data_IF_817103646728
#
_entry.id   IF_817103646728
#
_cell.length_a   1.000
_cell.length_b   1.000
_cell.length_c   1.000
_cell.angle_alpha   90.00
_cell.angle_beta   90.00
_cell.angle_gamma   90.00
#
_symmetry.space_group_name_H-M   'P 1'
#
loop_
_entity.id
_entity.type
_entity.pdbx_description
1 polymer ?
#
# COMPACT_ATOMS: atom_id res chain seq x y z
N UNK A 1 -54.04 -44.34 -2.70
CA UNK A 1 -54.87 -43.65 -2.14
C UNK A 1 -53.98 -42.24 -2.27
N UNK A 2 -54.50 -41.41 -3.31
CA UNK A 2 -54.64 -40.06 -2.92
C UNK A 2 -56.28 -39.06 -2.68
N UNK A 3 -56.43 -38.60 -2.47
CA UNK A 3 -56.27 -37.31 -2.45
C UNK A 3 -55.95 -36.13 -1.39
N UNK A 4 -55.48 -34.48 -0.83
CA UNK A 4 -56.28 -33.66 -1.21
C UNK A 4 -55.73 -32.21 -1.12
N UNK A 5 -56.29 -31.76 -1.98
CA UNK A 5 -56.14 -29.93 -2.66
C UNK A 5 -56.85 -29.21 -1.43
N UNK A 6 -56.25 -27.72 -0.60
CA UNK A 6 -56.95 -27.00 -0.31
C UNK A 6 -55.94 -25.62 -0.80
N UNK A 7 -56.07 -24.64 -1.45
CA UNK A 7 -56.90 -23.61 -1.73
C UNK A 7 -57.01 -22.52 -0.57
N UNK A 8 -55.98 -21.30 -0.94
CA UNK A 8 -56.55 -20.04 -1.65
C UNK A 8 -57.14 -19.43 -0.47
N UNK A 9 -56.29 -17.96 0.05
CA UNK A 9 -57.20 -16.97 0.43
C UNK A 9 -56.08 -15.98 -0.11
N UNK A 10 -56.78 -15.00 -1.03
CA UNK A 10 -56.10 -13.31 -1.16
C UNK A 10 -57.21 -12.54 0.07
N UNK A 11 -56.41 -11.85 -0.02
CA UNK A 11 -56.69 -10.59 0.76
C UNK A 11 -56.20 -9.54 0.38
N UNK A 12 -56.51 -8.65 -0.44
CA UNK A 12 -55.98 -7.06 -0.99
C UNK A 12 -57.08 -6.23 0.43
N UNK A 13 -56.09 -5.54 0.89
CA UNK A 13 -56.91 -4.24 1.38
C UNK A 13 -56.17 -3.39 0.92
N UNK A 14 -57.48 -2.42 -0.27
CA UNK A 14 -56.49 -1.36 -0.37
C UNK A 14 -56.99 -0.10 1.11
N UNK A 15 -56.36 1.03 1.14
CA UNK A 15 -56.85 2.08 2.16
C UNK A 15 -55.73 3.40 1.53
N UNK A 16 -57.15 4.05 1.41
CA UNK A 16 -56.50 5.60 0.55
C UNK A 16 -56.31 6.36 1.99
N UNK A 17 -55.79 7.55 1.48
CA UNK A 17 -55.22 8.08 3.11
C UNK A 17 -54.25 9.82 2.55
N UNK A 18 -55.89 10.63 1.86
CA UNK A 18 -55.59 11.74 1.74
C UNK A 18 -54.12 12.70 1.98
N UNK A 19 -54.11 13.29 1.04
CA UNK A 19 -52.86 14.29 0.91
C UNK A 19 -53.65 15.42 1.53
N UNK A 20 -52.82 16.39 2.06
CA UNK A 20 -53.14 17.48 2.39
C UNK A 20 -52.17 18.16 2.31
N UNK A 21 -52.08 19.34 1.43
CA UNK A 21 -51.60 20.62 0.73
C UNK A 21 -51.32 21.49 1.75
N UNK A 22 -50.48 21.30 2.69
CA UNK A 22 -50.12 22.97 3.25
C UNK A 22 -49.44 24.21 2.51
N UNK A 23 -49.90 24.77 1.98
CA UNK A 23 -49.17 25.95 1.24
C UNK A 23 -48.62 26.77 2.53
N UNK A 24 -47.43 27.24 2.41
CA UNK A 24 -47.15 28.08 3.30
C UNK A 24 -46.33 29.39 2.71
N UNK A 25 -46.86 30.70 2.72
CA UNK A 25 -46.23 31.54 1.83
C UNK A 25 -45.14 32.25 2.26
N UNK A 26 -44.49 32.82 1.07
CA UNK A 26 -43.23 33.27 0.76
C UNK A 26 -42.89 34.64 1.54
N UNK A 27 -42.07 34.36 2.79
CA UNK A 27 -41.52 35.56 3.47
C UNK A 27 -40.16 35.54 3.16
N UNK A 28 -39.84 37.24 2.41
CA UNK A 28 -38.54 37.72 1.88
C UNK A 28 -37.99 38.18 3.05
N UNK A 29 -36.81 37.04 3.87
CA UNK A 29 -36.04 37.97 4.68
C UNK A 29 -34.73 38.29 3.15
N UNK A 30 -34.75 39.54 3.10
CA UNK A 30 -33.23 40.34 3.01
C UNK A 30 -32.16 39.56 3.78
N UNK A 31 -30.73 39.60 3.06
CA UNK A 31 -29.90 39.02 3.96
C UNK A 31 -28.87 40.76 4.51
N UNK A 32 -28.80 40.51 5.81
CA UNK A 32 -28.06 41.62 6.67
C UNK A 32 -26.65 41.40 6.28
N UNK A 33 -26.14 41.87 5.89
CA UNK A 33 -24.64 42.34 6.05
C UNK A 33 -24.20 42.97 7.65
N UNK A 34 -23.19 41.87 8.25
CA UNK A 34 -22.58 41.83 8.89
C UNK A 34 -21.04 42.85 8.62
N UNK A 35 -21.46 43.84 9.42
CA UNK A 35 -20.15 44.81 9.25
C UNK A 35 -18.41 44.32 9.38
N UNK A 36 -17.57 44.54 8.18
CA UNK A 36 -16.88 44.36 8.37
C UNK A 36 -15.53 44.72 9.31
N UNK A 37 -14.94 44.26 10.44
CA UNK A 37 -14.11 44.14 11.30
C UNK A 37 -12.96 44.73 10.56
N UNK A 38 -13.12 46.09 11.51
CA UNK A 38 -11.84 46.84 10.75
C UNK A 38 -10.50 46.42 11.81
N UNK A 39 -9.49 45.84 11.00
CA UNK A 39 -7.96 45.49 11.55
C UNK A 39 -7.04 46.28 12.04
N UNK A 40 -7.00 46.59 13.36
CA UNK A 40 -6.19 47.55 13.80
C UNK A 40 -4.28 47.23 13.36
N UNK A 41 -3.68 47.98 12.81
CA UNK A 41 -2.56 47.29 12.37
C UNK A 41 -1.72 47.31 13.51
N UNK A 42 -0.99 45.88 14.02
CA UNK A 42 0.16 45.75 14.98
C UNK A 42 1.36 46.24 14.83
N UNK A 43 1.94 46.84 15.59
CA UNK A 43 3.55 47.54 15.47
C UNK A 43 4.16 46.25 15.60
N UNK A 44 5.50 46.20 14.53
CA UNK A 44 5.86 45.32 14.58
C UNK A 44 6.96 44.98 16.00
N UNK A 45 7.44 44.11 16.65
CA UNK A 45 7.91 43.50 17.98
C UNK A 45 9.91 43.96 17.58
N UNK A 46 10.24 44.26 18.48
CA UNK A 46 12.18 45.09 18.40
C UNK A 46 12.79 43.54 18.10
N UNK A 47 13.72 43.82 16.75
CA UNK A 47 14.75 42.31 16.60
C UNK A 47 15.63 42.28 18.01
N UNK A 48 15.54 41.32 18.42
CA UNK A 48 16.33 40.78 19.37
C UNK A 48 17.73 40.11 18.71
N UNK A 49 18.72 40.97 18.52
CA UNK A 49 20.03 40.35 18.19
C UNK A 49 20.84 39.14 18.63
N UNK A 50 20.35 38.06 18.36
CA UNK A 50 21.40 36.94 19.21
C UNK A 50 22.79 36.99 18.67
N UNK A 51 23.97 36.65 19.50
CA UNK A 51 25.06 36.44 18.81
C UNK A 51 25.43 35.18 18.70
N UNK A 52 25.89 35.49 18.06
CA UNK A 52 26.24 33.87 17.13
C UNK A 52 27.28 33.29 17.78
N UNK A 53 27.33 32.56 18.30
CA UNK A 53 28.31 31.58 18.64
C UNK A 53 28.54 30.38 17.85
N UNK A 54 30.30 30.45 17.73
CA UNK A 54 30.77 29.67 16.83
C UNK A 54 30.85 28.12 17.56
N UNK A 55 29.87 27.24 16.75
CA UNK A 55 30.22 25.55 17.48
C UNK A 55 31.73 24.54 17.57
N UNK A 56 32.46 24.71 18.69
CA UNK A 56 33.62 24.06 18.81
C UNK A 56 33.71 22.42 17.68
N UNK A 57 34.52 22.90 16.59
CA UNK A 57 35.35 22.02 15.69
C UNK A 57 35.50 20.72 16.51
N UNK A 58 34.81 19.55 16.01
CA UNK A 58 34.85 18.18 16.73
C UNK A 58 36.18 17.36 15.62
N UNK A 59 36.91 16.79 16.12
CA UNK A 59 37.90 16.10 15.27
C UNK A 59 37.21 14.77 14.57
N UNK A 60 37.91 15.39 13.17
CA UNK A 60 37.66 14.37 11.88
C UNK A 60 37.90 12.69 12.25
N UNK A 61 36.58 11.66 12.56
CA UNK A 61 36.73 10.52 13.11
C UNK A 61 36.99 9.82 11.56
N UNK A 62 38.34 9.79 11.36
CA UNK A 62 38.75 8.91 10.11
C UNK A 62 37.74 7.50 10.13
N UNK A 63 37.21 7.53 8.50
CA UNK A 63 36.54 6.29 8.65
C UNK A 63 37.07 5.58 7.82
N UNK A 64 37.22 4.24 8.38
CA UNK A 64 38.24 3.33 7.48
C UNK A 64 37.36 3.07 6.51
N UNK A 65 37.91 2.07 5.17
CA UNK A 65 36.93 2.17 3.86
C UNK A 65 36.56 0.51 4.11
N UNK A 66 34.99 0.90 4.78
CA UNK A 66 34.42 -0.72 4.38
C UNK A 66 34.59 -1.20 3.12
N UNK A 67 34.16 -2.38 3.34
CA UNK A 67 34.63 -3.65 2.36
C UNK A 67 34.25 -3.41 0.85
N UNK A 68 34.78 -3.88 -0.24
CA UNK A 68 34.27 -3.58 -1.40
C UNK A 68 33.51 -4.48 -2.05
N UNK A 69 32.45 -4.15 -2.05
CA UNK A 69 30.93 -4.47 -2.80
C UNK A 69 31.73 -5.27 -4.24
N UNK A 70 31.84 -6.31 -4.82
CA UNK A 70 32.16 -6.38 -6.19
C UNK A 70 31.00 -5.61 -6.71
N UNK A 71 31.29 -5.33 -7.93
CA UNK A 71 30.11 -4.92 -8.65
C UNK A 71 29.28 -5.89 -9.51
N UNK A 72 28.59 -5.89 -9.26
CA UNK A 72 27.95 -6.76 -10.21
C UNK A 72 28.17 -6.69 -11.67
N UNK A 73 28.00 -7.77 -12.45
CA UNK A 73 28.32 -7.81 -14.24
C UNK A 73 27.51 -6.72 -14.40
N UNK A 74 28.24 -5.60 -15.07
CA UNK A 74 27.72 -4.35 -15.58
C UNK A 74 27.43 -4.75 -16.91
N UNK A 75 26.59 -5.45 -17.40
CA UNK A 75 25.57 -6.01 -18.75
C UNK A 75 23.98 -5.07 -18.52
N UNK A 76 24.40 -4.19 -19.94
CA UNK A 76 23.42 -3.35 -20.26
C UNK A 76 22.51 -3.97 -21.09
N UNK A 77 21.09 -4.10 -20.41
CA UNK A 77 20.08 -4.91 -20.76
C UNK A 77 19.91 -4.12 -22.41
N UNK A 78 19.37 -4.78 -23.45
CA UNK A 78 19.46 -4.50 -24.44
C UNK A 78 17.83 -5.08 -24.78
N UNK A 79 17.08 -3.71 -24.65
CA UNK A 79 15.77 -3.80 -24.90
C UNK A 79 15.52 -4.30 -26.12
N UNK A 80 14.37 -5.04 -26.88
CA UNK A 80 14.13 -5.40 -28.36
C UNK A 80 13.11 -4.09 -28.84
N UNK A 81 12.94 -4.26 -30.07
CA UNK A 81 11.94 -3.01 -30.48
C UNK A 81 10.97 -3.67 -31.32
N UNK A 82 10.32 -4.80 -30.01
CA UNK A 82 8.78 -4.95 -30.27
C UNK A 82 7.60 -4.37 -29.83
N UNK A 83 6.60 -4.08 -31.62
CA UNK A 83 5.93 -2.88 -31.17
C UNK A 83 4.73 -4.00 -30.84
N UNK A 84 4.12 -2.92 -29.80
CA UNK A 84 2.69 -3.44 -29.37
C UNK A 84 2.04 -2.85 -28.28
N UNK A 85 0.67 -3.46 -27.56
CA UNK A 85 0.48 -3.08 -26.58
C UNK A 85 0.17 -3.91 -25.68
N UNK A 86 0.88 -3.25 -24.35
CA UNK A 86 0.61 -4.30 -23.33
C UNK A 86 0.11 -3.84 -21.48
N UNK A 87 -1.03 -4.82 -21.11
CA UNK A 87 -1.65 -3.92 -19.95
C UNK A 87 -1.32 -4.99 -19.16
N UNK A 88 -0.70 -4.03 -17.85
CA UNK A 88 -0.42 -4.63 -16.50
C UNK A 88 -1.07 -4.03 -15.90
N UNK A 89 -1.78 -4.95 -14.89
CA UNK A 89 -2.75 -4.23 -13.89
C UNK A 89 -2.81 -5.53 -12.40
N UNK A 90 -3.23 -4.72 -11.29
CA UNK A 90 -3.02 -5.61 -9.93
C UNK A 90 -2.60 -4.92 -8.84
N UNK A 91 -1.40 -5.48 -8.11
CA UNK A 91 -1.12 -5.32 -7.22
C UNK A 91 -0.44 -3.53 -6.79
N UNK A 92 -1.11 -3.08 -5.85
CA UNK A 92 -0.68 -1.49 -5.74
C UNK A 92 0.87 -1.57 -4.99
N UNK A 93 1.10 -2.85 -4.60
CA UNK A 93 2.61 -2.79 -4.21
C UNK A 93 3.45 -2.93 -5.15
N UNK A 94 3.49 -3.59 -6.50
CA UNK A 94 4.25 -3.94 -7.23
C UNK A 94 4.60 -2.93 -8.57
N UNK A 95 3.26 -1.84 -8.45
CA UNK A 95 2.89 -0.49 -8.99
C UNK A 95 3.56 0.50 -9.38
N UNK A 96 4.61 0.88 -8.24
CA UNK A 96 5.49 1.64 -8.55
C UNK A 96 7.07 1.31 -9.43
N UNK A 97 7.30 -0.46 -9.44
CA UNK A 97 8.20 -0.93 -9.78
C UNK A 97 7.81 -0.97 -11.37
N UNK A 98 6.07 -1.53 -12.02
CA UNK A 98 5.93 -1.57 -12.90
C UNK A 98 5.60 -0.44 -13.54
N UNK A 99 5.74 1.13 -13.19
CA UNK A 99 5.20 1.95 -13.60
C UNK A 99 6.67 2.18 -14.27
N UNK A 100 7.48 2.71 -13.30
CA UNK A 100 8.84 3.41 -13.45
C UNK A 100 9.64 1.77 -14.45
N UNK A 101 9.28 1.01 -14.44
CA UNK A 101 10.13 -0.10 -15.41
C UNK A 101 9.50 -0.18 -16.83
N UNK A 102 8.08 0.42 -17.03
CA UNK A 102 7.31 0.62 -18.34
C UNK A 102 7.64 1.73 -18.75
N UNK A 103 8.02 2.93 -18.04
CA UNK A 103 8.56 4.33 -18.81
C UNK A 103 10.05 4.10 -19.18
N UNK A 104 10.66 3.83 -18.30
CA UNK A 104 11.71 3.36 -19.19
C UNK A 104 12.30 2.47 -19.83
N UNK A 105 11.07 1.46 -20.52
CA UNK A 105 11.48 0.19 -21.36
C UNK A 105 11.10 1.32 -22.61
N UNK A 106 9.89 2.09 -22.44
CA UNK A 106 9.27 2.75 -23.67
C UNK A 106 9.84 3.43 -23.94
N UNK A 107 10.73 4.70 -22.81
CA UNK A 107 12.05 5.37 -23.50
C UNK A 107 12.73 4.73 -24.50
N UNK A 108 13.16 2.82 -24.46
CA UNK A 108 14.43 2.24 -24.85
C UNK A 108 13.82 1.72 -26.21
N UNK A 109 12.01 1.79 -26.46
CA UNK A 109 11.27 1.35 -27.26
C UNK A 109 10.29 2.06 -27.49
N UNK A 110 10.18 3.00 -28.73
CA UNK A 110 9.17 3.62 -28.95
C UNK A 110 7.54 2.92 -29.55
N UNK A 111 8.03 2.30 -29.78
CA UNK A 111 7.15 0.99 -30.59
C UNK A 111 6.06 0.87 -29.35
N UNK A 112 6.87 0.05 -28.22
CA UNK A 112 5.85 -0.31 -26.94
C UNK A 112 4.69 0.56 -26.43
N UNK A 113 3.45 0.31 -25.99
CA UNK A 113 2.85 0.80 -25.29
C UNK A 113 2.19 0.08 -24.18
N UNK A 114 3.03 0.55 -23.05
CA UNK A 114 3.17 -0.72 -21.88
C UNK A 114 2.28 0.31 -20.74
N UNK A 115 0.81 -0.31 -20.58
CA UNK A 115 -0.41 0.57 -19.89
C UNK A 115 -0.65 0.33 -18.24
N UNK A 116 -0.15 0.69 -16.99
CA UNK A 116 -0.32 -0.07 -15.85
C UNK A 116 -0.99 0.69 -14.76
N UNK A 117 -1.51 -0.06 -14.21
CA UNK A 117 -2.82 0.26 -13.28
C UNK A 117 -2.92 -0.65 -12.09
N UNK A 118 -3.46 0.15 -10.68
CA UNK A 118 -3.50 -0.68 -9.61
C UNK A 118 -4.66 -1.54 -9.69
N UNK A 119 -5.22 -2.16 -8.15
CA UNK A 119 -6.42 -2.68 -7.90
C UNK A 119 -6.67 -3.84 -6.81
N UNK A 120 -5.15 -4.30 -7.03
CA UNK A 120 -4.83 -5.33 -5.78
C UNK A 120 -4.72 -6.43 -6.72
N UNK A 121 -4.08 -7.21 -5.88
CA UNK A 121 -3.32 -8.74 -6.28
C UNK A 121 -4.25 -9.88 -7.16
N UNK A 122 -6.01 -9.63 -5.81
CA UNK A 122 -6.68 -10.17 -6.25
C UNK A 122 -7.14 -9.98 -7.85
N UNK A 123 -7.35 -8.66 -7.62
CA UNK A 123 -7.92 -8.28 -8.96
C UNK A 123 -6.79 -8.06 -10.19
N UNK A 124 -5.23 -8.07 -10.39
CA UNK A 124 -4.14 -8.90 -11.62
C UNK A 124 -4.98 -10.30 -11.67
N UNK A 125 -4.50 -11.39 -10.02
CA UNK A 125 -4.77 -12.33 -10.86
C UNK A 125 -6.06 -12.89 -11.58
N UNK A 126 -7.26 -12.11 -11.26
CA UNK A 126 -8.25 -12.32 -11.73
C UNK A 126 -8.37 -11.77 -12.82
N UNK A 127 -8.08 -10.68 -13.44
CA UNK A 127 -7.20 -9.63 -15.12
C UNK A 127 -6.86 -10.90 -16.16
N UNK A 128 -5.46 -11.43 -15.35
CA UNK A 128 -5.03 -12.20 -16.19
C UNK A 128 -6.03 -13.91 -16.67
N UNK A 129 -6.65 -14.24 -15.71
CA UNK A 129 -7.04 -15.28 -15.91
C UNK A 129 -8.09 -15.05 -16.53
N UNK A 130 -8.93 -14.16 -16.77
CA UNK A 130 -10.00 -13.70 -17.64
C UNK A 130 -9.46 -13.63 -18.98
N UNK A 131 -7.97 -12.87 -19.35
CA UNK A 131 -7.67 -12.37 -20.38
C UNK A 131 -8.23 -10.96 -20.82
N UNK A 132 -8.35 -10.16 -19.89
CA UNK A 132 -8.65 -8.17 -19.46
C UNK A 132 -7.03 -8.19 -19.49
N UNK A 133 -5.96 -8.72 -19.27
CA UNK A 133 -4.70 -7.90 -19.07
C UNK A 133 -3.81 -8.86 -19.52
N UNK A 134 -3.09 -8.97 -20.06
CA UNK A 134 -1.48 -9.10 -20.60
C UNK A 134 -0.40 -9.77 -19.11
N UNK A 135 -0.27 -8.71 -18.23
CA UNK A 135 0.27 -9.69 -16.97
C UNK A 135 -0.23 -8.74 -16.16
N UNK A 136 -0.68 -10.13 -14.60
CA UNK A 136 -1.47 -9.60 -13.43
C UNK A 136 0.04 -9.12 -12.50
N UNK A 137 0.07 -8.45 -11.81
CA UNK A 137 0.84 -7.96 -10.60
C UNK A 137 0.24 -8.33 -9.31
N UNK A 138 1.17 -9.36 -8.72
CA UNK A 138 0.55 -9.60 -7.29
C UNK A 138 1.75 -9.63 -6.17
N UNK A 139 1.79 -9.11 -4.92
CA UNK A 139 2.20 -9.30 -3.91
C UNK A 139 1.57 -10.08 -2.95
N UNK A 140 1.68 -11.71 -3.31
CA UNK A 140 1.21 -12.58 -2.87
C UNK A 140 1.19 -13.82 -3.70
N UNK A 141 1.39 -15.24 -3.10
CA UNK A 141 1.14 -16.51 -4.09
C UNK A 141 -0.24 -16.31 -4.58
N UNK A 142 -0.14 -16.97 -5.71
CA UNK A 142 -1.71 -17.03 -6.33
C UNK A 142 -1.98 -18.51 -5.70
N UNK A 143 -3.40 -18.01 -5.27
CA UNK A 143 -3.93 -18.86 -3.89
C UNK A 143 -4.43 -20.18 -4.62
N UNK A 144 -4.74 -21.43 -4.00
CA UNK A 144 -4.76 -22.82 -4.84
C UNK A 144 -6.71 -22.30 -5.27
N UNK A 145 -7.43 -21.81 -4.91
CA UNK A 145 -8.94 -21.64 -5.45
C UNK A 145 -8.95 -21.02 -6.87
N UNK A 146 -7.58 -19.83 -7.19
CA UNK A 146 -7.37 -19.03 -8.08
C UNK A 146 -6.70 -19.88 -8.97
N UNK A 147 -5.49 -20.62 -9.05
CA UNK A 147 -5.05 -22.01 -9.50
C UNK A 147 -5.97 -23.07 -9.85
N UNK A 148 -7.06 -23.31 -9.44
CA UNK A 148 -8.29 -23.73 -9.79
C UNK A 148 -8.90 -23.57 -10.75
N UNK A 149 -9.52 -22.09 -10.30
CA UNK A 149 -10.28 -21.15 -11.44
C UNK A 149 -9.33 -20.78 -12.92
N UNK A 150 -8.36 -20.81 -12.95
CA UNK A 150 -7.31 -19.59 -13.74
C UNK A 150 -6.12 -20.70 -14.02
N UNK A 151 -6.63 -22.19 -14.73
CA UNK A 151 -5.11 -22.80 -14.54
C UNK A 151 -4.16 -22.06 -15.85
N UNK A 152 -3.20 -22.84 -15.67
CA UNK A 152 -1.26 -21.80 -16.70
C UNK A 152 -1.46 -21.02 -15.91
N UNK A 153 -1.59 -19.95 -14.99
CA UNK A 153 -1.23 -19.00 -14.78
C UNK A 153 0.43 -19.37 -14.01
N UNK A 154 1.41 -17.97 -14.52
CA UNK A 154 2.42 -18.03 -13.85
C UNK A 154 3.22 -17.21 -13.79
N UNK A 155 3.75 -17.58 -12.57
CA UNK A 155 4.30 -16.36 -11.86
C UNK A 155 5.34 -16.23 -11.70
N UNK A 156 6.01 -14.78 -11.95
CA UNK A 156 7.50 -14.64 -11.96
C UNK A 156 8.12 -13.70 -10.65
N UNK A 157 8.80 -14.34 -10.45
CA UNK A 157 9.34 -12.80 -9.15
C UNK A 157 10.22 -12.12 -9.82
N UNK A 158 9.71 -10.82 -9.22
CA UNK A 158 10.54 -9.76 -10.23
C UNK A 158 11.08 -8.77 -8.43
N UNK A 159 11.23 -8.87 -7.42
CA UNK A 159 11.33 -8.15 -5.99
C UNK A 159 11.04 -8.95 -5.26
N UNK A 160 11.76 -8.14 -3.67
CA UNK A 160 11.16 -9.07 -2.48
C UNK A 160 11.01 -7.52 -2.22
N UNK A 161 9.70 -7.25 -0.95
CA UNK A 161 9.04 -6.56 -0.25
C UNK A 161 9.27 -6.70 1.39
N UNK A 162 9.14 -5.94 1.71
CA UNK A 162 8.75 -5.78 3.33
C UNK A 162 7.26 -5.43 3.66
N UNK A 163 6.71 -6.04 4.43
CA UNK A 163 5.10 -5.68 4.91
C UNK A 163 5.96 -4.59 6.27
N UNK A 164 5.48 -3.61 5.95
CA UNK A 164 5.98 -2.21 7.26
C UNK A 164 4.74 -1.94 7.75
N UNK A 165 5.24 -2.04 8.77
CA UNK A 165 4.12 -0.94 9.75
C UNK A 165 4.42 0.31 10.10
N UNK A 166 3.64 1.43 9.48
CA UNK A 166 3.92 3.03 9.85
C UNK A 166 2.97 3.19 10.71
N UNK A 167 3.05 4.35 11.28
CA UNK A 167 2.32 5.65 12.30
C UNK A 167 2.92 6.55 12.04
N UNK A 168 1.84 7.69 11.96
CA UNK A 168 2.12 9.24 11.95
C UNK A 168 3.29 9.57 12.56
N UNK A 169 4.07 10.49 12.32
CA UNK A 169 5.63 11.06 12.86
C UNK A 169 5.70 11.46 14.38
N UNK A 170 4.73 12.19 14.56
CA UNK A 170 4.56 12.24 16.39
C UNK A 170 3.83 10.95 16.82
N UNK A 171 3.72 10.09 16.59
CA UNK A 171 3.39 8.99 17.45
C UNK A 171 4.97 8.39 18.32
N UNK A 172 4.85 8.07 19.43
CA UNK A 172 5.98 7.64 20.10
C UNK A 172 6.55 6.32 19.98
N UNK A 173 5.50 5.75 19.87
CA UNK A 173 6.17 3.96 19.63
C UNK A 173 6.91 4.10 18.39
N UNK A 174 8.07 3.25 19.30
CA UNK A 174 9.28 3.07 17.99
C UNK A 174 9.37 1.63 17.41
N UNK A 175 8.64 0.64 18.07
CA UNK A 175 8.97 -0.80 18.04
C UNK A 175 7.59 -1.52 18.56
N UNK A 176 7.18 -2.75 18.16
CA UNK A 176 6.71 -3.59 18.22
C UNK A 176 6.87 -4.67 18.21
N UNK A 177 5.98 -5.86 18.70
CA UNK A 177 5.95 -7.31 18.26
C UNK A 177 4.79 -7.52 17.31
N UNK A 178 5.12 -9.11 16.81
CA UNK A 178 4.19 -9.17 16.11
C UNK A 178 2.75 -9.62 16.68
N UNK A 179 3.08 -10.12 18.41
CA UNK A 179 1.43 -10.25 19.17
C UNK A 179 0.85 -8.60 19.43
N UNK A 180 2.02 -7.42 19.29
CA UNK A 180 1.40 -6.69 19.76
C UNK A 180 0.53 -5.89 18.54
N UNK A 181 1.37 -6.28 17.28
CA UNK A 181 0.64 -5.86 15.87
C UNK A 181 -0.55 -6.47 16.19
N UNK A 182 -0.52 -7.68 15.98
CA UNK A 182 -1.87 -8.73 16.30
C UNK A 182 -2.97 -8.18 16.79
N UNK A 183 -2.33 -7.51 18.16
CA UNK A 183 -3.52 -7.46 19.40
C UNK A 183 -4.08 -6.21 18.77
N UNK A 184 -3.50 -5.09 18.82
CA UNK A 184 -4.19 -3.54 17.87
C UNK A 184 -5.35 -4.03 16.68
N UNK A 185 -4.92 -4.93 15.84
CA UNK A 185 -5.63 -5.15 14.58
C UNK A 185 -6.62 -6.41 14.54
N UNK A 186 -7.04 -7.04 16.16
CA UNK A 186 -7.91 -7.53 16.04
C UNK A 186 -8.73 -6.98 17.27
N UNK A 187 -8.01 -5.95 17.69
CA UNK A 187 -9.08 -5.39 19.25
C UNK A 187 -8.62 -5.55 20.36
N UNK A 188 -7.73 -7.20 20.78
CA UNK A 188 -7.17 -7.53 21.90
C UNK A 188 -6.66 -6.29 22.66
N UNK A 189 -6.11 -5.23 22.13
CA UNK A 189 -5.51 -3.73 22.50
C UNK A 189 -6.28 -2.59 22.19
N UNK A 190 -6.98 -2.40 23.11
CA UNK A 190 -7.99 -1.20 22.95
C UNK A 190 -7.14 0.31 22.55
N UNK A 191 -6.13 0.24 23.44
CA UNK A 191 -5.25 1.65 23.53
C UNK A 191 -3.78 1.24 23.41
N UNK A 192 -3.28 2.62 22.45
CA UNK A 192 -2.06 2.92 22.44
C UNK A 192 -1.06 2.32 23.49
N UNK A 193 -1.53 3.18 24.92
CA UNK A 193 -1.06 2.80 26.12
C UNK A 193 -0.60 0.77 26.36
N UNK A 194 -1.63 0.03 25.90
CA UNK A 194 -1.28 -1.06 25.96
C UNK A 194 0.25 -1.78 25.37
N UNK A 195 0.91 -0.53 24.28
CA UNK A 195 1.86 -0.96 23.90
C UNK A 195 3.02 -0.15 23.47
N UNK A 196 2.97 0.90 24.41
CA UNK A 196 3.97 1.74 25.13
C UNK A 196 3.79 3.11 24.60
N UNK A 197 2.79 3.16 23.35
CA UNK A 197 2.03 4.64 23.32
C UNK A 197 1.42 5.52 24.38
N UNK A 198 1.41 6.56 24.58
CA UNK A 198 0.54 7.80 24.98
C UNK A 198 -1.14 7.89 24.64
N UNK A 199 -1.10 7.91 23.55
CA UNK A 199 -2.56 8.08 22.93
C UNK A 199 -3.55 7.23 22.98
N UNK A 200 -4.68 7.37 23.28
CA UNK A 200 -5.65 6.28 24.04
C UNK A 200 -6.18 5.23 23.05
N UNK A 201 -6.59 5.52 21.87
CA UNK A 201 -7.41 4.74 21.09
C UNK A 201 -6.47 4.68 19.69
N UNK A 202 -6.01 3.92 19.04
CA UNK A 202 -5.43 3.87 18.09
C UNK A 202 -6.46 3.82 16.89
N UNK A 203 -6.57 4.35 15.47
CA UNK A 203 -7.20 4.46 14.33
C UNK A 203 -6.96 3.30 13.50
N UNK A 204 -7.42 2.27 13.58
CA UNK A 204 -6.48 1.22 12.06
C UNK A 204 -6.84 1.28 11.29
N UNK A 205 -5.79 1.29 10.15
CA UNK A 205 -5.85 1.35 8.78
C UNK A 205 -5.44 0.34 8.28
N UNK A 206 -6.31 -0.51 7.64
CA UNK A 206 -6.07 -1.64 6.27
C UNK A 206 -6.10 -1.59 5.48
N UNK A 207 -6.62 -2.48 4.34
CA UNK A 207 -6.52 -2.93 3.26
C UNK A 207 -7.87 -3.35 3.05
N UNK A 208 -8.51 -3.77 1.41
CA UNK A 208 -9.20 -4.37 1.11
C UNK A 208 -9.60 -5.45 0.87
N UNK A 209 -10.57 -6.08 0.59
CA UNK A 209 -10.05 -7.91 0.12
C UNK A 209 -9.14 -8.09 -1.35
N UNK A 210 -9.24 -7.27 -2.06
CA UNK A 210 -8.11 -7.33 -3.22
C UNK A 210 -6.83 -6.89 -2.81
N UNK A 211 -6.58 -7.30 -1.89
CA UNK A 211 -5.28 -6.54 -1.83
C UNK A 211 -4.81 -7.54 -1.27
N UNK A 212 -3.51 -8.17 -1.96
CA UNK A 212 -2.14 -8.89 -1.42
C UNK A 212 -1.79 -8.67 -0.42
N UNK A 213 -1.68 -7.38 -0.23
CA UNK A 213 -0.70 -7.37 1.14
C UNK A 213 -1.09 -7.37 2.18
N UNK A 214 -2.91 -7.04 2.49
CA UNK A 214 -3.89 -7.76 3.41
C UNK A 214 -3.96 -9.38 3.64
N UNK A 215 -4.10 -10.15 2.68
CA UNK A 215 -3.68 -11.67 2.42
C UNK A 215 -2.70 -12.29 3.10
N UNK A 216 -1.44 -11.20 2.70
CA UNK A 216 -0.16 -11.64 3.05
C UNK A 216 -0.08 -11.30 4.90
N UNK A 217 -0.67 -10.30 4.80
CA UNK A 217 -0.71 -9.49 6.33
C UNK A 217 -1.95 -10.29 7.53
N UNK A 218 -2.54 -11.01 7.00
CA UNK A 218 -3.79 -11.79 7.55
C UNK A 218 -2.80 -13.22 7.67
N UNK A 219 -2.11 -13.27 7.39
CA UNK A 219 -1.18 -15.07 7.57
C UNK A 219 -0.44 -14.71 8.19
N UNK A 220 0.63 -13.83 7.83
CA UNK A 220 1.93 -13.87 8.57
C UNK A 220 1.76 -13.10 9.56
N UNK A 221 1.17 -12.04 9.98
CA UNK A 221 0.65 -11.22 11.41
C UNK A 221 -0.29 -11.75 11.94
N UNK A 222 -1.21 -11.86 11.34
CA UNK A 222 -3.18 -12.09 12.52
C UNK A 222 -3.00 -13.42 12.44
N UNK A 223 -2.31 -14.35 12.05
CA UNK A 223 -2.34 -15.58 11.55
C UNK A 223 -4.17 -16.03 11.54
N UNK A 224 -4.66 -15.41 10.57
CA UNK A 224 -5.98 -15.34 9.78
C UNK A 224 -6.91 -15.10 11.46
N UNK A 225 -6.22 -14.37 12.42
CA UNK A 225 -7.47 -14.03 13.16
C UNK A 225 -8.26 -12.81 12.51
N UNK A 226 -9.55 -12.84 12.84
CA UNK A 226 -10.60 -11.47 12.59
C UNK A 226 -10.04 -10.63 12.74
N UNK A 227 -10.11 -9.55 11.98
CA UNK A 227 -10.09 -7.99 12.13
C UNK A 227 -11.05 -7.63 12.92
N UNK A 228 -10.48 -6.38 13.75
CA UNK A 228 -11.94 -5.61 14.47
C UNK A 228 -12.71 -4.73 13.57
N UNK A 229 -13.89 -4.03 14.12
CA UNK A 229 -14.85 -3.88 12.98
C UNK A 229 -14.82 -2.26 12.64
N UNK A 230 -13.77 -2.17 13.68
CA UNK A 230 -14.09 -0.46 13.11
C UNK A 230 -12.43 -0.50 12.21
N UNK A 231 -11.48 -1.52 12.05
CA UNK A 231 -10.49 -1.03 10.85
C UNK A 231 -11.31 -0.61 9.55
N UNK A 232 -10.62 0.78 9.54
CA UNK A 232 -10.82 1.43 7.98
C UNK A 232 -10.03 0.67 6.53
N UNK A 233 -10.77 0.69 5.71
CA UNK A 233 -10.49 -0.14 4.72
C UNK A 233 -10.02 0.56 4.02
N UNK A 234 -8.63 0.57 3.16
CA UNK A 234 -8.30 1.43 2.11
C UNK A 234 -8.08 0.39 0.94
N UNK A 235 -8.13 0.97 -0.60
CA UNK A 235 -7.90 0.34 -1.45
C UNK A 235 -6.80 0.23 -2.09
N UNK A 236 -5.50 0.86 -1.78
CA UNK A 236 -4.37 1.25 -2.13
C UNK A 236 -3.13 1.64 -0.52
N UNK A 237 -1.78 1.13 -0.95
CA UNK A 237 -0.74 1.11 -0.11
C UNK A 237 -0.50 2.94 -0.05
N UNK A 238 -0.71 3.57 -1.03
CA UNK A 238 -0.78 5.28 -1.06
C UNK A 238 -1.67 5.46 -0.39
N UNK A 239 -2.86 5.44 -0.57
CA UNK A 239 -4.02 5.98 0.56
C UNK A 239 -4.10 5.49 1.90
N UNK A 240 -3.14 4.33 2.59
CA UNK A 240 -3.22 4.11 3.77
C UNK A 240 -1.99 5.06 4.42
N UNK A 241 -0.55 5.36 3.30
CA UNK A 241 0.39 6.22 3.63
C UNK A 241 -0.49 7.50 3.98
N UNK A 242 -1.32 8.29 2.82
CA UNK A 242 -1.42 9.52 3.05
C UNK A 242 -2.42 9.35 4.33
N UNK A 243 -3.37 8.41 4.73
CA UNK A 243 -4.28 8.61 5.83
C UNK A 243 -3.81 8.27 7.15
N UNK A 244 -2.36 7.59 7.03
CA UNK A 244 -1.97 7.31 8.53
C UNK A 244 -0.88 9.08 8.51
N UNK A 245 -0.42 9.61 7.48
CA UNK A 245 0.63 10.65 7.50
C UNK A 245 -0.87 11.98 8.22
N UNK A 246 -1.55 11.61 8.20
CA UNK A 246 -2.77 12.69 8.63
C UNK A 246 -3.33 12.25 9.62
N UNK A 247 -3.24 11.64 10.35
CA UNK A 247 -4.20 10.79 11.34
C UNK A 247 -3.33 10.46 12.65
N UNK A 248 -2.79 11.61 13.52
CA UNK A 248 -1.61 11.56 14.73
C UNK A 248 -2.02 10.09 15.28
N UNK A 249 -3.04 9.40 15.58
CA UNK A 249 -3.85 8.31 16.06
C UNK A 249 -3.25 6.98 15.39
N UNK A 250 -2.88 7.11 14.02
CA UNK A 250 -3.46 5.99 13.01
C UNK A 250 -2.27 5.15 12.93
N UNK A 251 -2.20 3.77 12.96
CA UNK A 251 -1.38 2.56 12.27
C UNK A 251 -2.23 2.24 11.13
N UNK A 252 -0.92 1.77 10.16
CA UNK A 252 -1.23 1.03 8.79
C UNK A 252 -0.42 0.09 8.56
N UNK A 253 -0.18 -0.28 7.50
CA UNK A 253 0.86 -1.10 7.12
C UNK A 253 0.65 -0.77 5.30
N UNK A 254 2.01 -0.90 4.88
CA UNK A 254 2.27 -0.78 3.10
C UNK A 254 3.58 -1.84 3.23
N UNK A 255 3.82 -1.38 1.64
CA UNK A 255 5.11 -2.36 1.14
C UNK A 255 6.34 -1.44 1.32
N UNK A 256 7.66 -1.76 1.32
CA UNK A 256 8.82 -0.89 2.04
C UNK A 256 9.06 0.59 0.74
N UNK A 257 8.39 0.26 -0.25
CA UNK A 257 8.91 1.08 -1.17
C UNK A 257 8.14 2.42 -1.13
N UNK A 258 6.70 2.59 -0.05
CA UNK A 258 6.06 3.35 0.32
C UNK A 258 6.10 4.39 1.77
N UNK A 259 7.44 3.81 2.37
CA UNK A 259 7.69 4.67 3.07
C UNK A 259 8.53 5.67 2.89
N UNK A 260 8.34 6.72 3.48
CA UNK A 260 9.02 8.06 3.41
C UNK A 260 9.13 9.28 4.25
N UNK A 261 9.52 9.98 4.56
CA UNK A 261 9.51 11.10 5.90
C UNK A 261 8.21 11.49 6.13
N UNK A 262 6.73 11.27 5.67
CA UNK A 262 5.43 11.66 5.80
C UNK A 262 4.97 10.54 6.69
N UNK A 263 5.83 9.46 7.10
CA UNK A 263 5.40 8.42 7.96
C UNK A 263 6.30 7.92 8.61
N UNK A 264 6.36 7.52 10.21
CA UNK A 264 6.92 6.58 10.51
C UNK A 264 6.80 4.94 10.42
N UNK A 265 7.89 4.47 10.45
CA UNK A 265 8.15 3.25 9.99
C UNK A 265 8.50 2.46 11.48
N UNK A 266 7.78 1.58 12.01
CA UNK A 266 7.75 0.91 13.44
C UNK A 266 8.57 -0.53 13.01
N UNK A 267 9.98 -0.35 14.28
CA UNK A 267 10.50 -1.49 14.07
C UNK A 267 9.67 -2.85 14.40
N UNK A 268 10.20 -3.78 13.89
CA UNK A 268 9.58 -5.89 14.35
C UNK A 268 10.54 -5.80 15.21
N UNK A 269 10.06 -6.64 16.34
CA UNK A 269 10.97 -7.45 17.19
C UNK A 269 10.90 -8.42 16.68
N UNK A 270 12.04 -9.37 16.17
CA UNK A 270 12.66 -10.36 15.85
C UNK A 270 13.32 -11.02 16.74
N UNK A 271 13.45 -12.44 16.77
CA UNK A 271 14.46 -13.04 17.59
C UNK A 271 15.35 -12.29 19.39
N UNK A 272 14.52 -11.62 19.58
CA UNK A 272 14.38 -10.53 20.70
C UNK A 272 15.07 -9.07 20.74
N UNK A 273 15.00 -8.49 19.60
CA UNK A 273 15.71 -7.19 18.66
C UNK A 273 14.92 -6.93 17.77
N UNK A 274 14.61 -5.51 18.00
CA UNK A 274 13.70 -4.21 17.69
C UNK A 274 14.79 -3.90 15.77
N UNK A 275 14.28 -5.32 14.96
CA UNK A 275 14.65 -4.90 13.30
C UNK A 275 13.83 -3.25 12.61
N UNK A 276 14.41 -2.87 12.11
CA UNK A 276 13.85 -2.00 11.04
C UNK A 276 13.83 -2.40 9.63
N UNK A 277 12.94 -1.96 9.18
CA UNK A 277 12.70 -2.77 7.83
C UNK A 277 13.38 -1.71 7.02
N UNK A 278 14.27 -2.52 6.49
CA UNK A 278 15.43 -1.83 5.39
C UNK A 278 15.84 -2.92 4.38
N UNK A 279 16.47 -2.32 3.04
CA UNK A 279 16.68 -3.64 2.08
C UNK A 279 17.44 -4.24 2.85
N UNK A 280 18.31 -3.96 3.24
CA UNK A 280 19.38 -4.94 4.60
C UNK A 280 19.40 -5.97 5.42
N UNK A 281 18.50 -5.68 5.75
CA UNK A 281 17.20 -6.06 6.96
C UNK A 281 16.36 -6.86 6.24
N UNK A 282 16.16 -6.72 5.28
CA UNK A 282 15.25 -7.88 4.36
C UNK A 282 16.26 -8.89 3.40
N UNK A 283 17.29 -8.80 3.17
CA UNK A 283 17.96 -9.15 2.20
C UNK A 283 18.82 -10.32 3.22
N UNK A 284 19.30 -9.65 4.45
CA UNK A 284 19.91 -10.69 5.58
C UNK A 284 18.77 -11.66 5.99
N UNK A 285 17.19 -11.29 6.17
CA UNK A 285 16.03 -12.49 6.50
C UNK A 285 16.44 -12.37 8.03
N UNK A 286 16.45 -11.02 8.75
CA UNK A 286 16.33 -10.69 9.80
C UNK A 286 14.93 -9.77 10.19
N UNK A 287 14.48 -8.83 9.07
CA UNK A 287 13.24 -8.42 9.01
C UNK A 287 12.11 -9.75 9.14
N UNK A 288 10.61 -9.86 9.92
CA UNK A 288 10.43 -10.71 10.03
C UNK A 288 9.10 -10.81 8.94
N UNK A 289 8.69 -9.45 8.28
CA UNK A 289 7.52 -9.40 7.66
C UNK A 289 7.99 -9.65 6.14
N UNK A 290 8.61 -10.17 5.34
CA UNK A 290 9.02 -10.39 3.84
C UNK A 290 8.62 -10.89 3.01
N UNK A 291 8.37 -10.79 1.51
CA UNK A 291 7.24 -11.49 0.77
C UNK A 291 8.36 -11.28 -0.61
N UNK A 292 7.80 -12.17 -1.99
CA UNK A 292 7.90 -12.09 -2.97
C UNK A 292 6.55 -11.07 -3.89
N UNK A 293 7.54 -10.20 -4.69
CA UNK A 293 6.81 -9.52 -5.64
C UNK A 293 6.71 -10.11 -7.39
N UNK A 294 5.45 -10.41 -7.47
CA UNK A 294 5.12 -11.39 -9.37
C UNK A 294 4.94 -10.51 -10.19
N UNK A 295 5.42 -10.45 -11.08
CA UNK A 295 4.15 -10.83 -12.52
C UNK A 295 3.88 -12.11 -12.98
N UNK A 296 2.52 -11.88 -13.08
CA UNK A 296 2.02 -13.11 -13.76
C UNK A 296 1.08 -12.81 -15.34
N UNK A 297 1.53 -14.25 -15.63
CA UNK A 297 1.13 -14.49 -17.29
C UNK A 297 0.11 -15.45 -17.15
N UNK A 298 -0.49 -15.84 -18.55
CA UNK A 298 -1.20 -16.89 -18.67
C UNK A 298 -0.83 -17.90 -19.65
N UNK A 299 0.04 -18.74 -19.13
CA UNK A 299 1.18 -19.73 -19.86
C UNK A 299 2.36 -18.81 -19.96
N UNK A 300 3.96 -19.64 -20.41
CA UNK A 300 5.27 -19.07 -20.49
C UNK A 300 4.99 -17.51 -20.99
N UNK A 301 5.66 -16.60 -20.67
CA UNK A 301 5.94 -15.25 -21.21
C UNK A 301 6.43 -15.29 -22.71
N UNK A 302 6.20 -14.64 -23.21
CA UNK A 302 6.02 -14.12 -24.76
C UNK A 302 6.38 -12.95 -25.49
N UNK A 303 6.57 -12.78 -26.70
CA UNK A 303 6.65 -11.21 -27.45
C UNK A 303 6.76 -10.19 -25.81
N UNK A 304 6.36 -9.54 -26.29
CA UNK A 304 6.38 -7.62 -25.71
C UNK A 304 6.46 -8.18 -24.15
N UNK A 305 5.38 -8.78 -23.54
CA UNK A 305 5.25 -9.84 -22.48
C UNK A 305 6.45 -10.09 -21.80
N UNK A 306 7.72 -10.95 -22.36
CA UNK A 306 8.56 -11.54 -22.08
C UNK A 306 9.55 -10.62 -21.79
N UNK A 307 9.79 -9.66 -22.41
CA UNK A 307 11.03 -8.65 -23.11
C UNK A 307 10.97 -8.06 -21.87
N UNK A 308 9.30 -7.21 -21.54
CA UNK A 308 9.65 -6.45 -19.97
C UNK A 308 9.66 -7.38 -18.80
N UNK A 309 8.91 -8.34 -18.90
CA UNK A 309 9.46 -8.82 -17.53
C UNK A 309 11.14 -9.69 -17.92
N UNK A 310 11.91 -9.60 -18.70
CA UNK A 310 13.22 -10.01 -18.58
C UNK A 310 14.05 -8.38 -18.71
N UNK A 311 13.75 -7.16 -18.66
CA UNK A 311 13.91 -6.23 -18.78
C UNK A 311 13.69 -5.80 -17.15
N UNK A 312 12.56 -5.66 -16.66
CA UNK A 312 12.61 -5.69 -15.11
C UNK A 312 14.02 -6.65 -14.35
N UNK A 313 14.12 -8.24 -14.65
CA UNK A 313 14.85 -8.63 -14.11
C UNK A 313 16.70 -8.71 -14.54
N UNK A 314 16.60 -7.69 -15.15
CA UNK A 314 18.08 -7.03 -15.85
C UNK A 314 18.61 -6.64 -15.09
N UNK A 315 20.15 -6.46 -14.31
CA UNK A 315 20.21 -5.09 -13.93
C UNK A 315 20.05 -4.18 -14.01
N UNK A 316 19.52 -3.06 -15.32
CA UNK A 316 19.07 -2.11 -14.68
C UNK A 316 17.51 -2.12 -14.67
N UNK A 317 17.28 -3.10 -14.85
CA UNK A 317 14.98 -3.21 -13.84
C UNK A 317 15.42 -3.13 -12.65
N UNK A 318 16.78 -3.98 -11.91
CA UNK A 318 16.67 -4.28 -10.36
C UNK A 318 17.78 -3.02 -10.02
N UNK A 319 18.41 -2.09 -10.79
CA UNK A 319 18.37 -0.85 -10.22
C UNK A 319 17.20 -0.09 -9.73
N UNK A 320 16.19 -0.20 -11.00
CA UNK A 320 14.98 0.48 -11.09
C UNK A 320 13.93 0.18 -9.29
N UNK A 321 14.15 -1.48 -9.18
CA UNK A 321 13.83 -1.80 -7.99
C UNK A 321 14.09 -1.67 -6.94
N UNK A 322 15.21 -1.13 -6.52
CA UNK A 322 16.35 -0.64 -5.95
C UNK A 322 15.79 0.67 -5.77
N UNK A 323 15.92 1.55 -6.55
CA UNK A 323 15.36 3.39 -7.01
C UNK A 323 14.28 3.09 -6.04
N UNK A 324 13.14 2.48 -6.18
CA UNK A 324 11.90 2.07 -5.76
C UNK A 324 11.61 2.04 -4.44
N UNK A 325 12.68 1.87 -3.64
CA UNK A 325 12.76 1.31 -2.23
C UNK A 325 12.66 -0.70 -2.56
N UNK A 326 12.50 -1.00 -2.90
CA UNK A 326 12.04 -2.41 -2.66
C UNK A 326 13.28 -3.18 -2.76
N UNK A 327 13.08 -4.48 -2.43
CA UNK A 327 14.84 -5.24 -2.95
C UNK A 327 14.98 -6.44 -3.98
N UNK A 328 15.84 -5.98 -4.46
CA UNK A 328 16.60 -6.76 -5.67
C UNK A 328 16.64 -7.86 -5.45
N UNK A 329 16.61 -8.97 -6.62
CA UNK A 329 16.95 -10.06 -6.53
C UNK A 329 17.92 -10.19 -6.50
N UNK A 330 18.71 -11.20 -6.00
CA UNK A 330 20.34 -11.32 -5.75
C UNK A 330 20.62 -12.07 -7.40
#
# INVERSE_FOLDING_TARGET
MAPSRKQLNILTLLMAGTFVLAIIAAGCTTPQTMPEAVETPVPPAPATTVPATTPPVQPMVTMTPSATVSPAPSGTYTVQQIAGKLRVTGSTTVFPIAQAAADAYMEKNGNADIQVSGGGSGVGVQSIGEGTADIGMSSREISDAEKARYPGLVPTDIATDAVVLIVHPSNPVASLTLDQVRGLYNGTFQGWNSVGGTLTFPVIIGRDSASGTRVYFSEAVMKNEKYRPDMREMNSNGAVKQTVAQTPAAVGYVGLGYVDSSVKAVKIYSKGEPVAPTIATVLSHQYPISRPLYMITKGQPAGLAKDYIDFILSPDGQKIVQDQGFVPLS
#
